data_IF_192348992318
#
_entry.id   IF_192348992318
#
_cell.length_a   1.000
_cell.length_b   1.000
_cell.length_c   1.000
_cell.angle_alpha   90.00
_cell.angle_beta   90.00
_cell.angle_gamma   90.00
#
_symmetry.space_group_name_H-M   'P 1'
#
loop_
_entity.id
_entity.type
_entity.pdbx_description
1 polymer ?
#
# COMPACT_ATOMS: atom_id res chain seq x y z
N UNK A 1 10.06 46.91 -30.43
CA UNK A 1 9.21 46.03 -30.25
C UNK A 1 9.74 45.45 -28.70
N UNK A 2 8.54 45.49 -27.64
CA UNK A 2 8.40 44.32 -26.91
C UNK A 2 8.51 43.14 -26.77
N UNK A 3 9.61 42.46 -26.80
CA UNK A 3 9.77 40.83 -26.67
C UNK A 3 8.59 40.23 -26.08
N UNK A 4 7.72 39.47 -26.51
CA UNK A 4 6.43 38.78 -25.70
C UNK A 4 6.83 38.15 -24.36
N UNK A 5 6.96 38.36 -23.71
CA UNK A 5 7.05 37.79 -22.44
C UNK A 5 6.61 36.33 -22.27
N UNK A 6 7.25 35.31 -22.19
CA UNK A 6 7.02 34.00 -22.51
C UNK A 6 6.60 33.74 -20.86
N UNK A 7 5.15 33.42 -20.91
CA UNK A 7 4.55 33.58 -18.98
C UNK A 7 4.46 31.67 -19.49
N UNK A 8 5.80 31.68 -18.14
CA UNK A 8 5.70 29.87 -17.76
C UNK A 8 4.77 29.79 -16.71
N UNK A 9 3.84 28.60 -16.89
CA UNK A 9 3.22 27.96 -15.92
C UNK A 9 4.10 27.17 -14.81
N UNK A 10 3.79 26.68 -14.12
CA UNK A 10 4.19 25.67 -13.19
C UNK A 10 3.63 24.64 -13.03
N UNK A 11 4.39 23.68 -13.96
CA UNK A 11 3.93 21.69 -14.02
C UNK A 11 2.99 21.13 -12.84
N UNK A 12 3.12 21.75 -11.54
CA UNK A 12 2.65 21.25 -10.43
C UNK A 12 1.09 21.62 -10.00
N UNK A 13 1.73 23.29 -9.71
CA UNK A 13 0.13 23.64 -9.32
C UNK A 13 -0.76 24.32 -10.11
N UNK A 14 0.10 24.57 -11.53
CA UNK A 14 -0.75 25.31 -12.65
C UNK A 14 -0.61 26.93 -12.88
N UNK A 15 -0.77 27.42 -11.50
CA UNK A 15 -0.21 28.70 -11.47
C UNK A 15 1.06 29.47 -12.15
N UNK A 16 0.80 30.52 -12.38
CA UNK A 16 2.03 31.71 -13.45
C UNK A 16 3.25 31.66 -12.70
N UNK A 17 4.53 31.46 -13.01
CA UNK A 17 5.65 31.60 -12.94
C UNK A 17 5.74 33.44 -13.46
N UNK A 18 5.48 34.16 -12.43
CA UNK A 18 5.73 36.17 -12.77
C UNK A 18 7.58 36.07 -13.27
N UNK A 19 7.58 37.50 -13.62
CA UNK A 19 8.67 37.58 -13.97
C UNK A 19 9.77 37.31 -12.80
N UNK A 20 9.63 38.48 -11.63
CA UNK A 20 10.37 38.08 -10.59
C UNK A 20 10.59 36.14 -9.78
N UNK A 21 9.75 36.19 -9.97
CA UNK A 21 9.75 34.05 -9.62
C UNK A 21 10.45 33.17 -10.40
N UNK A 22 10.32 33.45 -11.86
CA UNK A 22 11.41 32.78 -13.19
C UNK A 22 12.98 32.63 -12.72
N UNK A 23 13.43 33.49 -11.89
CA UNK A 23 14.84 33.96 -11.46
C UNK A 23 14.76 32.67 -10.09
N UNK A 24 13.62 32.71 -9.65
CA UNK A 24 13.65 31.73 -8.35
C UNK A 24 13.04 30.16 -8.38
N UNK A 25 12.52 29.96 -9.69
CA UNK A 25 11.78 28.90 -10.35
C UNK A 25 13.08 27.78 -10.56
N UNK A 26 12.36 26.95 -10.89
CA UNK A 26 13.30 25.36 -11.17
C UNK A 26 12.56 24.84 -12.77
N UNK A 27 13.71 24.84 -14.07
CA UNK A 27 13.68 24.84 -14.84
C UNK A 27 14.20 23.32 -15.03
N UNK A 28 13.42 21.83 -15.72
CA UNK A 28 13.58 20.94 -15.83
C UNK A 28 14.04 21.06 -17.13
N UNK A 29 15.69 20.97 -17.39
CA UNK A 29 16.38 21.05 -18.62
C UNK A 29 16.04 18.97 -19.65
N UNK A 30 15.57 18.45 -18.91
CA UNK A 30 14.84 17.19 -19.74
C UNK A 30 13.71 17.62 -20.67
N UNK A 31 12.64 18.05 -19.83
CA UNK A 31 11.26 17.92 -20.33
C UNK A 31 10.73 19.40 -20.32
N UNK A 32 11.54 20.17 -20.60
CA UNK A 32 11.92 21.82 -20.64
C UNK A 32 10.27 22.23 -19.72
N UNK A 33 9.97 21.76 -18.32
CA UNK A 33 8.81 22.01 -17.76
C UNK A 33 9.49 23.57 -16.51
N UNK A 34 8.79 24.36 -16.36
CA UNK A 34 8.90 25.16 -15.23
C UNK A 34 8.06 24.85 -14.01
N UNK A 35 8.71 25.04 -12.71
CA UNK A 35 8.14 24.91 -11.35
C UNK A 35 8.30 25.76 -10.39
N UNK A 36 7.25 26.13 -9.49
CA UNK A 36 8.31 27.23 -8.12
C UNK A 36 8.70 25.90 -7.78
N UNK A 37 9.66 27.05 -7.04
CA UNK A 37 10.76 26.11 -6.14
C UNK A 37 10.30 25.56 -5.40
N UNK A 38 8.80 25.95 -4.24
CA UNK A 38 8.48 25.01 -3.33
C UNK A 38 7.66 23.85 -3.53
N UNK A 39 7.35 24.14 -5.46
CA UNK A 39 6.22 23.19 -6.02
C UNK A 39 6.99 21.90 -6.05
N UNK A 40 8.68 22.41 -6.88
CA UNK A 40 9.38 21.53 -7.03
C UNK A 40 10.16 20.31 -6.16
N UNK A 41 9.66 18.72 -5.96
CA UNK A 41 10.32 17.73 -5.30
C UNK A 41 9.27 18.11 -3.84
N UNK A 42 8.18 18.79 -3.68
CA UNK A 42 7.44 18.74 -2.37
C UNK A 42 6.61 17.50 -2.19
N UNK A 43 6.61 16.89 -1.58
CA UNK A 43 6.09 15.43 -0.88
C UNK A 43 6.78 14.30 -1.73
N UNK A 44 7.99 14.44 -2.70
CA UNK A 44 8.73 13.58 -2.71
C UNK A 44 9.81 13.16 -1.66
N UNK A 45 10.22 13.88 -0.81
CA UNK A 45 11.76 13.57 -0.07
C UNK A 45 13.02 14.23 -0.89
N UNK A 46 12.35 14.59 -2.39
CA UNK A 46 13.92 15.30 -3.00
C UNK A 46 14.57 16.86 -2.21
N UNK A 47 15.52 16.89 -1.45
CA UNK A 47 16.33 17.98 -1.32
C UNK A 47 16.43 18.85 -2.40
N UNK A 48 16.17 20.33 -2.87
CA UNK A 48 16.71 20.84 -3.86
C UNK A 48 17.68 21.61 -3.17
N UNK A 49 19.00 21.48 -3.70
CA UNK A 49 20.28 22.40 -3.60
C UNK A 49 20.14 23.93 -3.79
N UNK A 50 20.42 24.38 -2.47
CA UNK A 50 19.73 26.07 -2.66
C UNK A 50 20.39 27.26 -3.64
N UNK A 51 21.08 26.38 -4.22
CA UNK A 51 22.02 26.79 -5.76
C UNK A 51 21.74 26.81 -7.12
N UNK A 52 21.11 25.72 -7.22
CA UNK A 52 21.34 25.03 -8.89
C UNK A 52 19.40 25.11 -9.59
N UNK A 53 19.46 26.26 -10.34
CA UNK A 53 17.65 26.94 -11.09
C UNK A 53 17.38 25.72 -11.71
N UNK A 54 18.28 24.88 -11.85
CA UNK A 54 17.99 23.68 -13.29
C UNK A 54 17.84 21.75 -12.35
N UNK A 55 17.36 21.55 -13.02
CA UNK A 55 17.28 19.80 -13.00
C UNK A 55 17.13 18.74 -14.01
N UNK A 56 17.29 18.02 -14.29
CA UNK A 56 17.29 16.64 -15.03
C UNK A 56 15.69 15.80 -14.22
N UNK A 57 15.69 15.80 -13.36
CA UNK A 57 14.98 14.72 -12.25
C UNK A 57 13.80 15.50 -11.78
N UNK A 58 12.59 16.10 -12.73
CA UNK A 58 11.45 16.58 -12.21
C UNK A 58 10.63 15.00 -12.11
N UNK A 59 9.45 15.16 -11.47
CA UNK A 59 8.18 14.67 -10.71
C UNK A 59 7.74 14.18 -12.22
N UNK A 60 7.23 14.96 -13.39
CA UNK A 60 6.85 14.75 -14.76
C UNK A 60 7.98 13.81 -15.22
N UNK A 61 9.58 14.05 -15.01
CA UNK A 61 10.17 12.97 -15.40
C UNK A 61 10.65 11.42 -14.82
N UNK A 62 10.21 11.51 -13.70
CA UNK A 62 10.76 11.03 -12.97
C UNK A 62 9.92 9.73 -12.50
N UNK A 63 8.76 10.33 -12.75
CA UNK A 63 6.98 9.18 -12.65
C UNK A 63 6.82 8.80 -14.38
N UNK A 64 7.16 9.21 -15.41
CA UNK A 64 6.37 9.94 -16.62
C UNK A 64 4.86 10.76 -16.66
N UNK A 65 4.70 10.90 -17.87
CA UNK A 65 3.09 11.49 -17.83
C UNK A 65 2.44 10.62 -18.83
N UNK A 66 1.10 10.46 -18.58
CA UNK A 66 -0.18 9.51 -19.29
C UNK A 66 -0.58 10.87 -20.26
N UNK A 67 0.01 10.98 -21.81
CA UNK A 67 -1.04 11.40 -22.43
C UNK A 67 -2.77 10.64 -23.10
N UNK A 68 -3.79 10.95 -21.70
CA UNK A 68 -4.67 10.02 -22.25
C UNK A 68 -5.04 10.25 -23.65
N UNK A 69 -4.62 10.88 -24.62
CA UNK A 69 -5.06 10.97 -25.72
C UNK A 69 -4.42 10.20 -26.78
N UNK A 70 -3.43 10.23 -26.70
CA UNK A 70 -1.66 9.31 -27.21
C UNK A 70 -2.23 7.80 -26.94
N UNK A 71 -2.70 6.94 -28.19
CA UNK A 71 -2.21 5.73 -27.99
C UNK A 71 -0.54 5.01 -27.55
N UNK A 72 0.28 5.94 -27.74
CA UNK A 72 1.75 5.06 -27.89
C UNK A 72 1.96 5.05 -26.86
N UNK A 73 2.01 5.31 -25.51
CA UNK A 73 1.75 4.78 -24.19
C UNK A 73 1.51 3.33 -23.80
N UNK A 74 0.06 2.74 -24.37
CA UNK A 74 -0.27 1.44 -24.26
C UNK A 74 0.76 0.20 -25.22
N UNK A 75 1.16 0.20 -25.97
CA UNK A 75 1.69 -0.63 -26.71
C UNK A 75 2.24 -1.86 -26.41
N UNK A 76 2.83 -1.37 -25.12
CA UNK A 76 3.92 -2.34 -24.82
C UNK A 76 3.32 -3.20 -23.09
N UNK A 77 1.98 -1.91 -22.54
CA UNK A 77 1.56 -3.09 -21.64
C UNK A 77 0.51 -4.03 -21.69
N UNK A 78 0.75 -4.74 -20.67
CA UNK A 78 -0.15 -5.80 -20.51
C UNK A 78 -1.85 -5.47 -20.42
N UNK A 79 -3.11 -6.17 -20.63
CA UNK A 79 -4.24 -6.23 -20.34
C UNK A 79 -4.57 -5.06 -19.03
N UNK A 80 -4.14 -5.42 -17.94
CA UNK A 80 -4.04 -5.39 -16.49
C UNK A 80 -3.52 -4.08 -16.32
N UNK A 81 -2.30 -3.58 -16.75
CA UNK A 81 -1.63 -2.38 -16.63
C UNK A 81 -2.56 -1.56 -17.20
N UNK A 82 -3.01 -1.42 -18.72
CA UNK A 82 -3.95 -0.57 -19.57
C UNK A 82 -5.01 -0.35 -18.48
N UNK A 83 -5.95 -1.10 -17.98
CA UNK A 83 -7.20 -1.05 -17.20
C UNK A 83 -6.80 -0.23 -16.10
N UNK A 84 -5.80 -0.82 -15.31
CA UNK A 84 -5.01 0.19 -14.24
C UNK A 84 -4.87 1.43 -14.75
N UNK A 85 -4.60 2.08 -15.60
CA UNK A 85 -3.93 3.10 -16.37
C UNK A 85 -5.56 4.00 -16.02
N UNK A 86 -6.32 3.29 -17.31
CA UNK A 86 -7.71 4.07 -17.44
C UNK A 86 -8.76 3.95 -16.03
N UNK A 87 -8.79 2.97 -15.06
CA UNK A 87 -9.92 2.83 -14.04
C UNK A 87 -8.89 3.60 -12.47
N UNK A 88 -7.87 3.04 -12.51
CA UNK A 88 -7.41 3.91 -10.73
C UNK A 88 -6.80 2.25 -10.41
N UNK A 89 -7.48 1.08 -11.30
CA UNK A 89 -7.48 -0.15 -10.49
C UNK A 89 -7.54 -1.19 -11.27
N UNK A 90 -7.14 -2.91 -10.71
CA UNK A 90 -7.46 -4.02 -11.50
C UNK A 90 -7.29 -5.18 -10.55
N UNK A 91 -8.11 -5.98 -11.31
CA UNK A 91 -8.19 -7.44 -10.24
C UNK A 91 -6.57 -8.15 -11.30
N UNK A 92 -5.43 -8.81 -10.84
CA UNK A 92 -4.77 -9.78 -11.20
C UNK A 92 -4.32 -11.02 -11.02
N UNK A 93 -4.19 -12.51 -11.54
CA UNK A 93 -4.25 -13.69 -11.25
C UNK A 93 -2.78 -13.45 -10.48
N UNK A 94 -2.55 -14.12 -9.19
CA UNK A 94 -1.34 -14.94 -8.45
C UNK A 94 -0.50 -16.07 -9.20
N UNK A 95 -1.43 -16.70 -9.84
CA UNK A 95 -1.12 -18.11 -10.65
C UNK A 95 -0.79 -18.04 -12.02
N UNK A 96 -0.34 -18.81 -12.75
CA UNK A 96 0.27 -18.85 -14.24
C UNK A 96 -1.17 -19.88 -14.40
N UNK A 97 -0.93 -21.43 -13.84
CA UNK A 97 -1.36 -22.31 -13.81
C UNK A 97 -2.42 -22.70 -13.18
N UNK A 98 -2.80 -23.66 -13.25
CA UNK A 98 -3.85 -24.77 -12.15
C UNK A 98 -3.06 -25.05 -10.99
N UNK A 99 -2.44 -25.75 -10.94
CA UNK A 99 -1.27 -26.20 -10.07
C UNK A 99 -1.03 -25.59 -9.04
N UNK A 100 -0.38 -24.03 -9.10
CA UNK A 100 -0.17 -22.67 -8.50
C UNK A 100 -1.09 -22.57 -8.10
N UNK A 101 -2.37 -22.40 -8.80
CA UNK A 101 -3.48 -21.35 -8.16
C UNK A 101 -4.20 -22.69 -6.95
N UNK A 102 -3.76 -23.98 -6.77
CA UNK A 102 -4.50 -24.93 -6.10
C UNK A 102 -3.19 -24.68 -4.39
N UNK A 103 -1.48 -24.83 -5.04
CA UNK A 103 -0.77 -24.78 -4.26
C UNK A 103 -0.81 -23.16 -3.10
N UNK A 104 -1.29 -22.01 -3.91
CA UNK A 104 -1.49 -20.62 -3.40
C UNK A 104 -2.60 -20.54 -2.33
N UNK A 105 -3.59 -21.26 -2.96
CA UNK A 105 -5.23 -21.21 -1.92
C UNK A 105 -4.71 -22.32 -1.02
N UNK A 106 -3.98 -22.99 -1.20
CA UNK A 106 -3.62 -23.91 0.38
C UNK A 106 -2.86 -22.67 1.05
N UNK A 107 -1.75 -22.26 0.85
CA UNK A 107 -0.83 -21.65 1.26
C UNK A 107 -1.95 -20.46 1.98
N UNK A 108 -2.52 -19.24 1.36
CA UNK A 108 -2.89 -18.46 1.98
C UNK A 108 -4.81 -18.77 2.78
N UNK A 109 -5.04 -20.13 3.11
CA UNK A 109 -5.77 -20.58 3.82
C UNK A 109 -4.79 -21.11 5.30
N UNK A 110 -3.65 -21.38 5.00
CA UNK A 110 -3.21 -21.78 6.23
C UNK A 110 -2.29 -20.22 6.57
N UNK A 111 -2.07 -19.22 6.20
CA UNK A 111 -1.69 -17.52 6.31
C UNK A 111 -3.03 -17.16 6.58
N UNK A 112 -3.92 -17.73 6.84
CA UNK A 112 -5.73 -16.82 7.09
C UNK A 112 -5.63 -17.67 8.47
N UNK A 113 -5.13 -18.92 9.04
CA UNK A 113 -5.54 -19.28 10.43
C UNK A 113 -4.17 -18.65 10.90
N UNK A 114 -3.02 -18.43 10.49
CA UNK A 114 -1.57 -18.19 11.21
C UNK A 114 -2.14 -16.70 11.92
N UNK A 115 -2.30 -15.98 10.89
CA UNK A 115 -3.03 -14.47 10.93
C UNK A 115 -4.07 -14.26 12.64
N UNK A 116 -5.19 -15.15 12.01
CA UNK A 116 -6.18 -15.03 12.92
C UNK A 116 -5.62 -15.28 14.29
N UNK A 117 -5.00 -16.27 15.00
CA UNK A 117 -4.02 -17.01 16.35
C UNK A 117 -3.54 -15.45 16.42
N UNK A 118 -2.54 -15.21 15.67
CA UNK A 118 -1.56 -13.65 15.90
C UNK A 118 -2.50 -12.65 16.29
N UNK A 119 -3.84 -12.28 15.56
CA UNK A 119 -4.65 -10.71 15.99
C UNK A 119 -5.03 -11.35 17.45
N UNK A 120 -5.58 -12.46 18.12
CA UNK A 120 -6.01 -12.49 19.24
C UNK A 120 -5.22 -12.85 19.99
N UNK A 121 -4.40 -13.23 20.05
CA UNK A 121 -3.03 -12.86 20.52
C UNK A 121 -2.48 -11.10 20.87
N UNK A 122 -2.38 -10.80 19.99
CA UNK A 122 -2.52 -9.03 20.16
C UNK A 122 -3.63 -9.09 21.21
N UNK A 123 -4.44 -8.86 20.61
CA UNK A 123 -6.33 -8.33 20.82
C UNK A 123 -6.45 -8.56 22.78
N UNK A 124 -5.71 -9.68 23.08
CA UNK A 124 -5.76 -10.60 24.49
C UNK A 124 -5.06 -9.77 24.92
N UNK A 125 -3.30 -9.46 24.74
CA UNK A 125 -2.00 -8.79 25.18
C UNK A 125 -2.45 -7.11 25.21
N UNK A 126 -3.44 -6.54 24.66
CA UNK A 126 -3.81 -5.29 24.39
C UNK A 126 -4.73 -5.10 25.76
N UNK A 127 -5.53 -5.98 26.11
CA UNK A 127 -6.84 -6.12 27.05
C UNK A 127 -6.41 -6.16 28.33
N UNK A 128 -5.11 -7.52 28.15
CA UNK A 128 -4.62 -7.39 29.59
C UNK A 128 -3.61 -6.04 30.11
N UNK A 129 -3.18 -5.34 29.05
CA UNK A 129 -2.53 -4.53 29.64
C UNK A 129 -3.29 -3.06 29.99
N UNK A 130 -4.80 -2.92 29.30
CA UNK A 130 -5.52 -2.21 30.08
C UNK A 130 -6.06 -3.10 31.08
N UNK A 131 -6.38 -4.02 31.52
CA UNK A 131 -6.71 -4.44 32.98
C UNK A 131 -5.59 -4.11 33.90
N UNK A 132 -4.29 -4.00 34.04
CA UNK A 132 -3.49 -3.70 34.67
C UNK A 132 -3.36 -2.39 35.59
N UNK A 133 -4.15 -1.44 35.23
CA UNK A 133 -4.31 -0.04 35.17
C UNK A 133 -3.29 0.39 34.97
N UNK A 134 -2.21 0.05 34.00
CA UNK A 134 -1.24 0.90 33.24
C UNK A 134 -1.66 2.25 31.99
N UNK A 135 -0.94 2.92 31.57
CA UNK A 135 -1.45 4.57 31.10
C UNK A 135 -1.52 3.41 29.11
N UNK A 136 -2.51 2.88 28.75
CA UNK A 136 -2.02 2.02 27.59
C UNK A 136 -2.49 2.57 26.32
N UNK A 137 -1.26 2.60 25.78
CA UNK A 137 -1.71 3.81 24.02
C UNK A 137 -2.85 3.45 23.58
N UNK A 138 -3.55 4.05 23.03
CA UNK A 138 -4.89 3.79 22.31
C UNK A 138 -4.12 2.94 20.75
N UNK A 139 -5.36 1.98 20.35
CA UNK A 139 -5.50 1.30 19.24
C UNK A 139 -5.33 2.21 17.88
N UNK A 140 -5.73 3.36 18.01
CA UNK A 140 -5.61 4.32 16.81
C UNK A 140 -4.43 4.97 16.41
N UNK A 141 -3.71 5.01 17.21
CA UNK A 141 -2.48 5.58 17.50
C UNK A 141 -1.32 5.69 17.92
N UNK A 142 -1.55 4.79 19.29
CA UNK A 142 -0.32 4.18 20.21
C UNK A 142 0.70 3.38 19.84
N UNK A 143 0.34 2.40 19.09
CA UNK A 143 1.28 1.53 18.24
C UNK A 143 1.13 1.20 16.87
N UNK A 144 2.43 1.02 16.54
CA UNK A 144 3.08 0.94 15.29
C UNK A 144 2.56 -0.39 14.59
N UNK A 145 2.77 -1.39 15.03
CA UNK A 145 2.03 -3.06 14.83
C UNK A 145 0.68 -3.28 14.55
N UNK A 146 -0.11 -2.66 15.63
CA UNK A 146 -1.63 -3.48 15.82
C UNK A 146 -2.39 -1.46 15.84
N UNK A 147 -3.44 -2.00 14.45
CA UNK A 147 -4.06 -0.33 14.85
C UNK A 147 -5.37 -0.78 14.78
N UNK A 148 -6.20 0.01 15.51
CA UNK A 148 -7.70 0.13 14.41
C UNK A 148 -8.09 1.19 13.97
N UNK A 149 -8.35 0.94 12.78
CA UNK A 149 -8.94 1.89 11.66
C UNK A 149 -9.96 2.66 11.03
N UNK A 150 -11.38 1.51 12.09
CA UNK A 150 -12.33 2.29 12.21
C UNK A 150 -13.02 1.12 13.08
N UNK A 151 -14.17 1.12 13.34
CA UNK A 151 -14.88 0.23 14.72
C UNK A 151 -14.80 -0.96 13.57
N UNK A 152 -14.50 -2.17 14.29
CA UNK A 152 -14.10 -3.89 13.85
C UNK A 152 -13.24 -4.06 13.17
N UNK A 153 -12.26 -2.34 12.60
CA UNK A 153 -11.20 -3.03 11.82
C UNK A 153 -9.97 -2.50 11.89
N UNK A 154 -8.78 -3.69 11.34
CA UNK A 154 -7.06 -3.51 12.30
C UNK A 154 -6.47 -3.93 11.29
N UNK A 155 -5.36 -3.07 11.64
CA UNK A 155 -4.36 -2.91 10.40
C UNK A 155 -2.76 -3.74 11.35
N UNK A 156 -2.45 -4.59 11.24
CA UNK A 156 -1.40 -5.84 11.60
C UNK A 156 -0.14 -5.89 11.09
N UNK A 157 1.14 -5.24 11.55
CA UNK A 157 2.30 -5.01 10.76
C UNK A 157 2.96 -6.16 11.18
N UNK A 158 3.68 -6.90 11.02
CA UNK A 158 4.49 -8.28 11.46
C UNK A 158 5.18 -8.98 10.48
N UNK A 159 6.52 -9.25 10.78
CA UNK A 159 7.69 -9.77 10.00
C UNK A 159 7.82 -11.03 9.38
N UNK A 160 6.68 -11.47 9.63
CA UNK A 160 5.71 -13.07 9.24
C UNK A 160 4.87 -12.48 8.30
N UNK A 161 4.49 -11.55 8.20
CA UNK A 161 3.50 -11.27 7.05
C UNK A 161 4.43 -10.46 5.52
N UNK A 162 5.30 -9.73 5.93
CA UNK A 162 5.91 -9.67 4.85
C UNK A 162 6.99 -10.67 4.74
N UNK A 163 7.27 -11.67 5.40
CA UNK A 163 7.91 -12.44 4.94
C UNK A 163 7.01 -13.82 3.94
N UNK A 164 5.68 -13.61 3.71
CA UNK A 164 4.87 -14.41 3.26
C UNK A 164 4.07 -13.81 1.79
N UNK A 165 3.77 -12.65 1.97
CA UNK A 165 3.51 -11.75 1.12
C UNK A 165 4.55 -11.13 0.21
N UNK A 166 5.51 -10.99 0.28
CA UNK A 166 6.36 -10.00 -0.36
C UNK A 166 6.97 -11.12 -1.33
N UNK A 167 7.54 -12.36 -1.49
CA UNK A 167 7.88 -13.26 -2.24
C UNK A 167 6.70 -14.10 -3.06
N UNK A 168 5.46 -14.41 -2.52
CA UNK A 168 4.23 -14.25 -3.40
C UNK A 168 4.19 -13.47 -4.65
N UNK A 169 4.49 -12.17 -4.20
CA UNK A 169 4.34 -11.04 -5.18
C UNK A 169 5.35 -11.32 -6.29
N UNK A 170 6.59 -11.46 -5.80
CA UNK A 170 7.75 -11.40 -6.19
C UNK A 170 7.69 -12.84 -7.46
N UNK A 171 7.07 -13.97 -7.47
CA UNK A 171 7.08 -15.12 -8.05
C UNK A 171 6.08 -15.09 -8.68
N UNK A 172 4.91 -14.01 -8.65
CA UNK A 172 3.57 -14.04 -9.48
C UNK A 172 4.12 -12.88 -11.19
N UNK A 173 4.22 -13.86 -12.05
CA UNK A 173 4.75 -13.15 -13.37
C UNK A 173 3.83 -12.16 -13.56
N UNK A 174 2.54 -12.16 -13.66
CA UNK A 174 1.70 -11.12 -14.34
C UNK A 174 1.81 -10.22 -13.64
N UNK A 175 1.41 -10.12 -12.11
CA UNK A 175 1.74 -8.92 -11.28
C UNK A 175 2.68 -8.27 -11.15
N UNK A 176 4.00 -9.03 -11.54
CA UNK A 176 5.21 -8.26 -11.73
C UNK A 176 5.56 -7.93 -13.10
N UNK A 177 4.87 -7.90 -14.25
CA UNK A 177 5.00 -7.43 -15.17
C UNK A 177 3.93 -6.24 -15.19
N UNK A 178 2.61 -6.14 -14.50
CA UNK A 178 2.16 -5.16 -14.10
C UNK A 178 2.61 -3.75 -13.63
N UNK A 179 3.51 -4.52 -12.67
CA UNK A 179 4.16 -3.33 -11.38
C UNK A 179 5.09 -2.83 -12.51
N UNK A 180 5.96 -3.39 -13.15
CA UNK A 180 7.04 -2.79 -13.68
C UNK A 180 6.36 -1.79 -14.87
N UNK A 181 5.68 -2.13 -15.88
CA UNK A 181 5.00 -1.12 -16.70
C UNK A 181 4.36 0.16 -16.04
N UNK A 182 4.19 0.03 -14.73
CA UNK A 182 3.10 1.15 -14.37
C UNK A 182 4.29 1.54 -13.07
N UNK A 183 5.34 1.31 -12.67
CA UNK A 183 6.28 1.71 -11.36
C UNK A 183 7.53 2.30 -12.20
N UNK A 184 8.12 1.40 -13.22
CA UNK A 184 9.66 1.24 -13.92
C UNK A 184 9.48 2.34 -14.93
N UNK A 185 10.72 2.90 -15.57
CA UNK A 185 10.86 3.77 -16.41
C UNK A 185 12.13 3.10 -16.64
N UNK A 186 12.03 2.95 -18.41
CA UNK A 186 13.43 2.14 -19.01
C UNK A 186 14.16 3.46 -19.70
N UNK A 187 13.71 5.05 -19.62
CA UNK A 187 14.43 6.18 -20.03
C UNK A 187 15.17 7.20 -18.39
N UNK A 188 14.62 6.61 -17.54
CA UNK A 188 15.22 7.46 -15.83
C UNK A 188 15.64 5.72 -15.41
N UNK A 189 16.58 5.74 -15.06
CA UNK A 189 16.30 4.34 -13.54
C UNK A 189 16.11 4.88 -12.73
N UNK A 190 14.70 4.08 -12.91
CA UNK A 190 13.45 4.26 -11.64
C UNK A 190 13.43 3.15 -11.46
N UNK A 191 13.42 2.55 -10.56
CA UNK A 191 12.88 1.08 -10.38
C UNK A 191 11.92 1.37 -9.45
N UNK A 192 11.48 -0.14 -8.59
CA UNK A 192 10.46 -0.10 -7.84
C UNK A 192 11.47 -0.40 -6.23
N UNK A 193 10.68 -0.50 -5.59
CA UNK A 193 10.58 -0.58 -3.94
C UNK A 193 9.72 -1.05 -3.70
N UNK A 194 9.37 -2.20 -1.91
CA UNK A 194 8.45 -2.12 -1.36
C UNK A 194 8.64 -1.03 -0.25
N UNK A 195 7.67 -0.45 0.14
CA UNK A 195 7.25 0.81 0.62
C UNK A 195 6.49 0.24 2.11
N UNK A 196 5.54 -0.33 2.72
CA UNK A 196 5.39 -0.87 3.39
C UNK A 196 4.26 -2.45 3.54
N UNK A 197 4.68 -3.34 4.24
CA UNK A 197 3.31 -4.38 4.03
C UNK A 197 2.78 -4.86 4.93
N UNK A 198 1.82 -5.34 5.61
CA UNK A 198 1.11 -5.57 6.40
C UNK A 198 -0.65 -6.58 6.36
N UNK A 199 -1.41 -6.03 7.37
CA UNK A 199 -2.50 -6.99 6.74
C UNK A 199 -3.86 -6.04 7.57
N UNK A 200 -4.49 -5.76 6.43
CA UNK A 200 -5.74 -5.15 7.27
C UNK A 200 -7.54 -6.36 7.91
N UNK A 201 -7.31 -6.58 8.51
CA UNK A 201 -8.44 -7.04 9.41
C UNK A 201 -9.73 -6.44 9.68
N UNK A 202 -10.40 -7.41 8.27
CA UNK A 202 -11.89 -6.75 9.10
C UNK A 202 -12.98 -7.76 9.75
N UNK A 203 -13.63 -7.70 10.77
CA UNK A 203 -14.32 -8.06 11.65
C UNK A 203 -15.47 -8.36 11.15
N UNK A 204 -16.59 -9.09 11.56
CA UNK A 204 -17.85 -9.36 11.12
C UNK A 204 -18.61 -8.12 11.79
N UNK A 205 -19.36 -7.23 11.24
CA UNK A 205 -20.19 -5.89 11.18
C UNK A 205 -19.04 -4.53 11.39
N UNK A 206 -17.79 -5.01 10.93
CA UNK A 206 -16.96 -3.67 10.65
C UNK A 206 -17.64 -2.97 9.92
N UNK A 207 -17.05 -1.00 10.26
CA UNK A 207 -17.91 -0.08 9.68
C UNK A 207 -17.21 -0.37 7.98
N UNK A 208 -17.62 0.85 7.49
CA UNK A 208 -17.53 1.36 6.50
C UNK A 208 -16.75 2.37 6.46
N UNK A 209 -15.64 2.58 5.75
CA UNK A 209 -14.69 3.59 6.02
C UNK A 209 -15.04 5.22 5.13
N UNK A 210 -14.50 5.90 5.66
CA UNK A 210 -14.70 6.99 4.32
C UNK A 210 -13.69 6.99 3.34
N UNK A 211 -14.55 7.49 1.97
CA UNK A 211 -14.12 7.73 0.68
C UNK A 211 -12.54 8.72 1.18
N UNK A 212 -11.47 7.86 0.46
CA UNK A 212 -10.01 8.82 0.41
C UNK A 212 -9.45 8.40 -0.29
N UNK A 213 -7.87 9.04 -0.60
CA UNK A 213 -6.76 8.69 -1.27
C UNK A 213 -5.53 8.42 -0.31
N UNK A 214 -4.95 7.63 -0.42
CA UNK A 214 -3.64 6.99 0.69
C UNK A 214 -2.45 7.77 0.02
N UNK A 215 -2.40 8.51 -0.72
CA UNK A 215 -1.09 9.82 -0.75
C UNK A 215 -1.86 10.65 -2.11
N UNK A 216 -0.95 11.56 -2.00
CA UNK A 216 -1.28 13.07 -2.80
C UNK A 216 -1.15 12.94 -4.15
N UNK A 217 -1.78 13.46 -5.12
CA UNK A 217 -2.11 14.09 -6.87
C UNK A 217 -0.60 14.92 -6.54
N UNK A 218 1.02 14.46 -7.39
CA UNK A 218 1.86 15.58 -7.42
C UNK A 218 2.05 16.19 -8.42
N UNK A 219 1.17 16.24 -9.08
CA UNK A 219 0.76 17.39 -10.33
C UNK A 219 -0.81 17.74 -10.43
N UNK A 220 -1.21 18.66 -10.19
CA UNK A 220 -2.42 19.47 -10.95
C UNK A 220 -3.00 19.72 -12.01
N UNK A 221 -2.08 19.53 -12.69
CA UNK A 221 -1.72 19.65 -14.05
C UNK A 221 -1.81 18.76 -15.56
N UNK A 222 -0.75 17.96 -14.54
CA UNK A 222 -0.64 16.89 -15.82
C UNK A 222 -0.89 15.50 -15.10
N UNK A 223 -1.54 14.65 -16.15
CA UNK A 223 -1.53 12.64 -15.73
C UNK A 223 -0.29 12.40 -15.07
N UNK A 224 0.70 11.88 -14.38
CA UNK A 224 1.19 11.00 -14.38
C UNK A 224 0.90 9.68 -13.97
N UNK A 225 2.54 8.78 -14.11
CA UNK A 225 2.27 7.22 -13.83
C UNK A 225 2.50 7.23 -12.55
N UNK A 226 1.15 6.24 -11.94
CA UNK A 226 1.49 5.68 -10.57
C UNK A 226 3.17 5.85 -9.98
N UNK A 227 3.39 6.68 -8.69
CA UNK A 227 4.48 6.67 -8.33
C UNK A 227 4.40 5.89 -6.95
N UNK A 228 2.96 5.59 -6.58
CA UNK A 228 3.04 3.95 -5.86
C UNK A 228 1.32 3.21 -6.19
N UNK A 229 1.55 2.54 -5.87
CA UNK A 229 0.61 1.16 -5.95
C UNK A 229 0.72 0.31 -4.93
N UNK A 230 -0.84 0.01 -4.33
CA UNK A 230 -0.79 -1.10 -3.25
C UNK A 230 -1.54 -2.36 -3.67
N UNK A 231 -1.04 -3.43 -3.55
CA UNK A 231 -0.90 -4.84 -3.82
C UNK A 231 -1.79 -5.19 -2.60
N UNK A 232 -3.09 -5.46 -2.61
CA UNK A 232 -4.05 -6.26 -1.80
C UNK A 232 -4.01 -7.69 -2.39
N UNK A 233 -4.05 -8.47 -1.55
CA UNK A 233 -4.02 -9.79 -1.27
C UNK A 233 -5.06 -10.55 -0.16
N UNK A 234 -6.24 -10.77 -0.43
CA UNK A 234 -7.27 -11.16 -0.02
C UNK A 234 -6.82 -13.06 0.68
N UNK A 235 -7.18 -13.08 1.56
CA UNK A 235 -6.86 -14.36 2.17
C UNK A 235 -7.84 -15.08 2.57
N UNK A 236 -9.09 -14.80 2.05
CA UNK A 236 -10.47 -15.28 1.68
C UNK A 236 -11.04 -14.30 0.34
N UNK A 237 -12.23 -14.65 -0.50
CA UNK A 237 -12.48 -14.36 -1.43
C UNK A 237 -13.36 -13.22 -0.74
N UNK A 238 -13.54 -12.18 -1.77
CA UNK A 238 -14.03 -10.76 -1.53
C UNK A 238 -14.80 -10.28 -2.49
N UNK A 239 -15.95 -9.71 -2.09
CA UNK A 239 -17.47 -9.32 -3.02
C UNK A 239 -17.68 -7.74 -2.48
N UNK A 240 -19.03 -7.04 -2.63
CA UNK A 240 -19.36 -6.03 -2.50
C UNK A 240 -20.22 -6.19 -1.32
N UNK A 241 -19.90 -7.39 -0.49
CA UNK A 241 -20.30 -7.30 0.75
C UNK A 241 -19.53 -7.24 2.34
N UNK A 242 -18.09 -7.33 1.38
CA UNK A 242 -16.87 -7.20 2.41
C UNK A 242 -15.47 -6.80 1.37
N UNK A 243 -15.82 -5.96 0.59
CA UNK A 243 -14.82 -5.77 -0.46
C UNK A 243 -14.15 -3.91 -0.24
N UNK A 244 -12.98 -3.85 -1.17
CA UNK A 244 -13.10 -2.92 -1.51
C UNK A 244 -13.79 -2.14 -2.29
N UNK A 245 -14.03 -0.71 -2.30
CA UNK A 245 -14.87 0.14 -3.48
C UNK A 245 -14.44 1.26 -3.63
N UNK A 246 -14.20 1.47 -5.16
CA UNK A 246 -13.27 2.40 -6.00
C UNK A 246 -14.00 3.35 -6.40
N UNK A 247 -14.03 4.72 -6.79
CA UNK A 247 -14.27 5.90 -7.45
C UNK A 247 -13.26 5.84 -9.20
N UNK A 248 -13.66 4.96 -9.83
CA UNK A 248 -12.90 5.10 -10.80
C UNK A 248 -12.76 6.01 -11.68
N UNK A 249 -11.39 6.25 -12.09
CA UNK A 249 -11.03 7.60 -12.79
C UNK A 249 -10.73 8.62 -12.32
N UNK A 250 -11.07 8.81 -10.78
CA UNK A 250 -10.69 9.75 -9.93
C UNK A 250 -9.01 10.17 -9.53
N UNK A 251 -8.70 9.43 -10.00
CA UNK A 251 -6.88 9.36 -10.03
C UNK A 251 -6.71 10.89 -11.24
N UNK A 252 -7.63 11.01 -11.77
CA UNK A 252 -7.59 11.29 -13.27
C UNK A 252 -7.52 13.10 -13.06
N UNK A 253 -6.75 13.93 -13.75
CA UNK A 253 -6.92 15.06 -13.44
C UNK A 253 -7.76 15.77 -14.12
N UNK A 254 -8.75 16.49 -14.27
CA UNK A 254 -10.18 17.43 -14.72
C UNK A 254 -11.11 15.71 -15.32
N UNK A 255 -10.94 14.71 -14.53
CA UNK A 255 -12.12 14.13 -15.12
C UNK A 255 -13.43 13.84 -13.85
N UNK A 256 -13.83 14.74 -13.76
CA UNK A 256 -15.37 14.87 -12.88
C UNK A 256 -16.22 14.24 -13.30
N UNK A 257 -16.54 13.01 -14.07
CA UNK A 257 -17.63 12.57 -14.43
C UNK A 257 -18.04 11.96 -12.91
N UNK A 258 -19.56 12.08 -13.10
CA UNK A 258 -19.93 10.45 -11.72
C UNK A 258 -19.76 9.41 -12.14
N UNK A 259 -18.68 9.08 -12.16
CA UNK A 259 -18.18 7.62 -12.32
C UNK A 259 -19.10 6.62 -10.89
N UNK A 260 -20.01 5.65 -11.39
CA UNK A 260 -20.26 5.01 -10.38
C UNK A 260 -19.41 4.32 -10.06
N UNK A 261 -19.52 4.63 -8.49
CA UNK A 261 -18.47 3.61 -7.67
C UNK A 261 -18.34 2.28 -8.02
N UNK A 262 -17.55 1.35 -7.69
CA UNK A 262 -17.59 -0.04 -8.43
C UNK A 262 -17.00 -1.28 -6.67
N UNK A 263 -17.04 -2.08 -6.57
CA UNK A 263 -16.65 -3.41 -5.95
C UNK A 263 -16.17 -4.18 -6.25
N UNK A 264 -14.80 -4.09 -7.77
CA UNK A 264 -14.61 -5.37 -7.96
C UNK A 264 -14.54 -6.47 -7.10
N UNK A 265 -15.02 -7.89 -8.08
CA UNK A 265 -14.72 -9.06 -6.97
C UNK A 265 -13.16 -9.40 -6.69
N UNK A 266 -12.81 -10.05 -5.80
CA UNK A 266 -11.74 -10.15 -5.74
C UNK A 266 -11.20 -11.96 -5.32
N UNK A 267 -11.89 -12.81 -5.94
CA UNK A 267 -11.31 -14.69 -6.23
C UNK A 267 -9.77 -14.60 -5.15
N UNK A 268 -10.28 -15.54 -4.32
CA UNK A 268 -9.02 -16.18 -3.44
C UNK A 268 -7.93 -16.59 -4.75
N UNK A 269 -6.51 -16.56 -4.49
CA UNK A 269 -5.60 -16.48 -5.54
C UNK A 269 -5.44 -15.59 -6.68
N UNK A 270 -6.49 -14.57 -6.59
CA UNK A 270 -6.06 -13.10 -7.18
C UNK A 270 -5.63 -11.91 -6.42
N UNK A 271 -5.23 -11.10 -7.10
CA UNK A 271 -4.49 -9.93 -6.04
C UNK A 271 -5.15 -8.75 -6.42
N UNK A 272 -5.51 -7.65 -5.64
CA UNK A 272 -6.11 -6.16 -6.24
C UNK A 272 -5.28 -4.87 -5.87
N UNK A 273 -4.66 -4.41 -7.58
CA UNK A 273 -3.86 -3.47 -7.34
C UNK A 273 -4.65 -2.31 -7.72
N UNK A 274 -3.96 -1.09 -6.87
CA UNK A 274 -4.62 0.18 -7.02
C UNK A 274 -3.64 1.16 -6.64
N UNK A 275 -4.20 2.77 -7.53
CA UNK A 275 -3.26 3.45 -7.29
C UNK A 275 -3.66 3.99 -6.34
N UNK A 276 -2.28 4.79 -5.52
CA UNK A 276 -2.18 4.88 -4.21
C UNK A 276 -2.95 6.92 -4.60
N UNK A 277 -3.32 7.11 -5.56
CA UNK A 277 -4.36 8.85 -5.35
C UNK A 277 -5.64 8.01 -5.80
N UNK A 278 -6.01 6.85 -6.25
CA UNK A 278 -7.71 6.62 -6.75
C UNK A 278 -8.07 6.35 -5.14
N UNK A 279 -9.46 7.12 -5.60
CA UNK A 279 -10.41 7.49 -4.34
C UNK A 279 -10.97 6.11 -4.10
N UNK A 280 -11.23 5.63 -2.53
CA UNK A 280 -11.79 3.99 -2.48
C UNK A 280 -11.93 4.08 -1.45
N UNK A 281 -12.28 3.47 -0.64
CA UNK A 281 -13.16 2.92 0.70
C UNK A 281 -13.15 1.44 0.85
N UNK A 282 -12.46 1.06 2.44
CA UNK A 282 -12.83 -0.47 2.73
C UNK A 282 -14.60 -0.47 3.01
N UNK A 283 -14.92 -1.60 2.83
CA UNK A 283 -16.61 -1.51 2.94
C UNK A 283 -16.84 -2.55 4.09
N UNK A 284 -17.80 -1.91 4.66
CA UNK A 284 -18.21 -3.27 6.02
C UNK A 284 -18.24 -4.63 5.69
N UNK A 285 -17.78 -4.98 6.89
CA UNK A 285 -18.04 -6.59 6.25
C UNK A 285 -19.46 -7.39 6.62
N UNK A 286 -20.58 -7.25 5.82
CA UNK A 286 -21.40 -8.31 6.20
C UNK A 286 -21.62 -9.29 6.12
N UNK A 287 -20.30 -9.93 5.88
CA UNK A 287 -20.10 -11.54 6.21
C UNK A 287 -20.23 -11.96 7.79
N UNK A 288 -20.17 -13.55 7.91
CA UNK A 288 -19.76 -13.96 9.40
C UNK A 288 -18.42 -13.77 9.42
N UNK A 289 -17.63 -14.69 8.47
CA UNK A 289 -16.29 -14.49 8.70
C UNK A 289 -15.12 -13.05 8.70
N UNK A 290 -14.30 -13.14 9.49
CA UNK A 290 -13.39 -12.29 9.19
C UNK A 290 -12.46 -12.39 8.15
N UNK A 291 -12.58 -11.18 7.46
CA UNK A 291 -11.69 -10.52 6.35
C UNK A 291 -10.33 -9.95 6.58
N UNK A 292 -9.24 -11.12 6.73
CA UNK A 292 -7.91 -10.43 6.38
C UNK A 292 -7.84 -10.48 4.52
N UNK A 293 -6.62 -9.35 4.79
CA UNK A 293 -5.89 -9.05 3.32
C UNK A 293 -4.73 -8.29 3.76
N UNK A 294 -3.59 -9.43 3.20
CA UNK A 294 -2.14 -8.98 3.31
C UNK A 294 -2.22 -7.37 2.39
N UNK A 295 -1.39 -6.89 2.34
CA UNK A 295 -0.78 -5.89 1.61
C UNK A 295 0.19 -5.89 1.41
N UNK A 296 0.75 -4.92 -0.07
CA UNK A 296 2.32 -4.85 0.10
C UNK A 296 2.13 -3.24 -0.98
N UNK A 297 2.43 -2.16 -0.27
CA UNK A 297 2.83 -0.99 -0.97
C UNK A 297 4.01 -0.89 -2.18
N UNK A 298 4.05 -1.06 -3.11
CA UNK A 298 5.65 -1.06 -3.72
C UNK A 298 5.25 0.51 -4.54
N UNK A 299 6.44 0.93 -4.12
CA UNK A 299 6.40 2.63 -4.82
C UNK A 299 7.90 3.03 -5.60
N UNK A 300 8.06 4.20 -6.39
CA UNK A 300 8.96 4.82 -7.26
C UNK A 300 9.80 4.66 -6.29
N UNK A 301 11.41 4.24 -6.70
CA UNK A 301 12.70 4.05 -6.03
C UNK A 301 12.81 5.72 -5.30
N UNK A 302 12.41 6.57 -5.76
CA UNK A 302 12.74 8.26 -5.16
C UNK A 302 12.00 8.69 -4.65
N UNK A 303 10.73 8.04 -4.70
CA UNK A 303 9.45 8.86 -3.58
C UNK A 303 9.63 7.79 -2.17
N UNK A 304 9.43 9.18 -1.13
CA UNK A 304 9.67 8.93 0.32
C UNK A 304 8.15 9.43 0.25
N UNK A 305 7.45 8.46 1.41
CA UNK A 305 6.31 8.61 1.98
C UNK A 305 6.48 9.48 3.35
N UNK A 306 5.86 10.39 3.62
CA UNK A 306 5.86 11.64 4.81
C UNK A 306 4.19 11.26 5.79
N UNK A 307 3.49 10.49 5.12
CA UNK A 307 1.70 10.72 5.26
C UNK A 307 1.63 9.77 6.10
N UNK A 308 2.07 8.71 5.92
CA UNK A 308 0.98 7.48 6.23
C UNK A 308 2.28 6.12 7.07
N UNK A 309 3.55 6.25 6.52
CA UNK A 309 4.41 5.52 7.35
C UNK A 309 5.34 6.17 8.06
N UNK A 310 5.18 7.13 8.30
CA UNK A 310 6.29 7.72 9.43
C UNK A 310 6.57 7.07 10.84
N UNK A 311 7.63 7.05 11.37
CA UNK A 311 7.93 6.50 12.58
C UNK A 311 7.45 7.04 13.46
N UNK A 312 7.60 8.56 12.72
CA UNK A 312 7.63 9.74 13.99
C UNK A 312 6.34 9.41 14.47
N UNK A 313 4.94 9.05 13.51
CA UNK A 313 4.04 8.85 14.25
C UNK A 313 3.76 7.78 15.32
N UNK A 314 4.31 6.59 15.44
CA UNK A 314 3.77 5.66 16.32
C UNK A 314 5.37 5.19 17.27
N UNK A 315 4.90 5.11 18.34
CA UNK A 315 6.36 4.86 19.44
C UNK A 315 6.79 3.93 20.06
N UNK A 316 5.21 2.89 19.74
CA UNK A 316 5.32 1.74 20.64
C UNK A 316 4.91 0.39 19.77
N UNK A 317 5.74 -0.44 20.17
CA UNK A 317 5.58 -2.14 19.27
C UNK A 317 4.33 -3.15 20.59
N UNK A 318 3.50 -3.20 20.36
CA UNK A 318 2.78 -4.38 20.81
C UNK A 318 3.51 -5.32 21.02
N UNK A 319 4.09 -6.14 22.13
CA UNK A 319 4.83 -7.18 22.18
C UNK A 319 3.82 -8.49 22.42
N UNK A 320 3.60 -9.82 21.90
CA UNK A 320 2.74 -10.73 22.38
C UNK A 320 3.89 -11.56 22.96
N UNK A 321 3.01 -12.27 23.86
CA UNK A 321 3.40 -13.25 24.67
C UNK A 321 3.42 -14.42 23.85
N UNK A 322 4.60 -14.89 23.43
CA UNK A 322 5.08 -16.49 22.79
C UNK A 322 3.93 -17.50 23.25
N UNK A 323 4.05 -17.53 24.40
CA UNK A 323 2.84 -18.64 24.88
C UNK A 323 1.14 -18.07 24.51
N UNK A 324 1.03 -16.77 24.25
CA UNK A 324 -0.30 -16.69 23.73
C UNK A 324 -0.53 -17.49 22.09
N UNK A 325 0.25 -17.37 20.83
CA UNK A 325 0.55 -17.99 19.92
C UNK A 325 0.43 -19.26 20.05
N UNK A 326 0.77 -20.23 20.71
CA UNK A 326 0.68 -21.67 20.97
C UNK A 326 -0.58 -21.91 21.39
N UNK A 327 -1.42 -23.28 20.24
CA UNK A 327 -2.63 -23.88 20.93
C UNK A 327 -2.71 -24.32 22.28
N UNK A 328 -4.00 -24.38 22.65
CA UNK A 328 -3.85 -24.89 24.32
C UNK A 328 -3.49 -26.52 24.16
N UNK A 329 -3.79 -27.04 23.00
CA UNK A 329 -3.41 -28.86 22.90
C UNK A 329 -1.98 -28.63 22.58
N UNK A 330 -1.05 -27.38 21.94
CA UNK A 330 0.18 -27.65 21.86
C UNK A 330 0.96 -27.03 22.73
N UNK A 331 0.44 -26.47 23.70
CA UNK A 331 0.83 -26.21 25.20
C UNK A 331 0.60 -27.89 26.38
N UNK A 332 -0.45 -27.87 26.31
CA UNK A 332 -0.48 -29.03 27.12
C UNK A 332 0.38 -30.35 26.73
N UNK A 333 0.25 -30.75 25.33
CA UNK A 333 1.79 -31.75 24.79
C UNK A 333 2.86 -31.46 25.22
N UNK A 334 3.26 -30.15 24.78
CA UNK A 334 4.71 -29.98 25.61
C UNK A 334 4.76 -29.75 26.86
N UNK A 335 3.76 -29.33 28.07
CA UNK A 335 3.64 -29.65 29.35
C UNK A 335 4.04 -31.26 30.04
N UNK A 336 3.14 -31.92 28.74
CA UNK A 336 3.17 -33.27 29.48
C UNK A 336 4.58 -34.00 29.02
N UNK A 337 5.38 -33.49 28.06
CA UNK A 337 6.49 -33.76 27.56
C UNK A 337 7.71 -33.26 28.47
N UNK A 338 7.49 -32.51 29.38
CA UNK A 338 8.14 -31.61 30.37
C UNK A 338 8.32 -32.90 31.88
N UNK A 339 6.79 -32.68 31.66
CA UNK A 339 6.81 -33.74 33.13
C UNK A 339 7.45 -35.23 33.17
N UNK A 340 7.43 -35.64 32.19
CA UNK A 340 7.91 -37.27 31.49
C UNK A 340 9.54 -37.32 32.06
N UNK A 341 10.07 -36.11 32.32
CA UNK A 341 11.78 -35.67 32.04
C UNK A 341 12.26 -35.89 33.23
N UNK A 342 11.04 -35.64 34.67
CA UNK A 342 11.86 -35.41 35.41
C UNK A 342 11.75 -36.56 36.58
N UNK A 343 12.01 -38.08 36.39
CA UNK A 343 11.89 -38.44 37.48
C UNK A 343 13.23 -40.20 37.05
N UNK A 344 14.32 -40.09 37.13
CA UNK A 344 15.25 -41.06 37.42
C UNK A 344 16.49 -40.49 37.11
N UNK A 345 17.51 -40.21 38.12
CA UNK A 345 17.75 -41.01 38.90
C UNK A 345 18.81 -40.78 40.53
N UNK A 346 17.82 -40.68 41.92
CA UNK A 346 18.99 -40.82 42.74
C UNK A 346 18.60 -42.46 43.37
N UNK A 347 19.60 -42.87 43.74
CA UNK A 347 20.18 -43.99 44.49
C UNK A 347 21.52 -44.54 43.72
N UNK A 348 22.40 -44.62 44.04
CA UNK A 348 23.09 -45.14 45.60
C UNK A 348 22.87 -46.97 45.62
N UNK A 349 24.59 -47.09 45.29
CA UNK A 349 25.50 -47.64 46.20
C UNK A 349 26.98 -47.96 45.00
#
# INVERSE_FOLDING_TARGET
MRIPLVEHTCSRCGRTLREAAVKKSVHCIRCNRWYHRTCFMADTGVAIEEKVPTSNRCVCCLSGTIDMKSKKCTHHMNKYAKGFIKDGFCVVPLAETKTELEQITRDLSTWKADLLRYFEALLKTYECQAEIGGAVPSLESGYSNFRQRCSGRFEIIADFITSKVVPLIANAQTVQQTLDALLCNAQLPVGKKVMSSGCFLSLMGSETQNAHTDGPALSNVVNLFPYAINVFVPLISVDSRNGTEFFPRSHILGDQRESKYVSPPVALGNALLFDYRVVHRGLRNAKSDPRPCYYVTYSKSWYQDTYNFSERRYKKRLEVDPALLESRDERMAKKSRSDDGGSSTSQLH
#
